data_IF_821622074771
#
_entry.id   IF_821622074771
#
_cell.length_a   1.000
_cell.length_b   1.000
_cell.length_c   1.000
_cell.angle_alpha   90.00
_cell.angle_beta   90.00
_cell.angle_gamma   90.00
#
_symmetry.space_group_name_H-M   'P 1'
#
loop_
_entity.id
_entity.type
_entity.pdbx_description
1 polymer ?
#
# COMPACT_ATOMS: atom_id res chain seq x y z
N UNK A 1 10.34 11.14 14.69
CA UNK A 1 9.05 11.48 13.48
C UNK A 1 7.99 9.77 13.57
N UNK A 2 8.83 8.44 13.67
CA UNK A 2 7.54 7.00 13.91
C UNK A 2 7.59 6.99 15.44
N UNK A 3 8.41 7.23 16.02
CA UNK A 3 7.96 7.36 17.42
C UNK A 3 7.13 8.28 18.17
N UNK A 4 7.31 9.50 17.63
CA UNK A 4 6.27 10.94 17.97
C UNK A 4 4.74 9.88 17.81
N UNK A 5 4.97 9.96 16.30
CA UNK A 5 4.00 9.14 15.74
C UNK A 5 2.86 8.55 17.07
N UNK A 6 3.61 7.35 16.97
CA UNK A 6 3.12 6.43 18.32
C UNK A 6 2.93 6.67 19.54
N UNK A 7 3.42 8.20 20.16
CA UNK A 7 3.11 8.95 21.63
C UNK A 7 1.45 9.62 21.38
N UNK A 8 1.46 10.17 20.17
CA UNK A 8 0.41 11.37 20.12
C UNK A 8 -0.47 10.71 19.11
N UNK A 9 -1.72 10.47 19.91
CA UNK A 9 -3.16 10.00 19.51
C UNK A 9 -3.67 10.43 18.25
N UNK A 10 -3.87 11.99 18.12
CA UNK A 10 -4.20 12.83 17.32
C UNK A 10 -2.90 13.48 16.65
N UNK A 11 -2.68 12.86 15.58
CA UNK A 11 -1.57 13.09 14.95
C UNK A 11 -1.68 12.29 13.27
N UNK A 12 -1.06 13.29 12.12
CA UNK A 12 -1.15 12.57 10.54
C UNK A 12 0.28 12.26 10.73
N UNK A 13 0.81 11.20 9.92
CA UNK A 13 1.65 10.94 9.49
C UNK A 13 1.80 10.89 7.90
N UNK A 14 2.68 11.89 7.29
CA UNK A 14 2.85 11.51 5.75
C UNK A 14 3.90 10.87 5.34
N UNK A 15 3.43 9.76 4.54
CA UNK A 15 4.39 8.78 4.29
C UNK A 15 4.90 8.86 3.10
N UNK A 16 6.12 8.57 2.35
CA UNK A 16 6.49 8.27 0.90
C UNK A 16 6.64 6.95 0.81
N UNK A 17 6.95 6.52 -0.23
CA UNK A 17 7.26 5.01 -0.65
C UNK A 17 7.60 3.96 0.11
N UNK A 18 8.58 4.62 0.78
CA UNK A 18 9.61 4.04 2.15
C UNK A 18 8.80 3.44 3.06
N UNK A 19 6.95 3.91 3.38
CA UNK A 19 6.39 3.43 4.86
C UNK A 19 5.50 2.66 3.89
N UNK A 20 5.84 2.04 2.88
CA UNK A 20 5.31 0.70 2.58
C UNK A 20 6.22 -1.05 3.42
N UNK A 21 7.82 -0.26 3.47
CA UNK A 21 8.25 -0.95 3.95
C UNK A 21 9.14 -0.96 5.73
N UNK A 22 8.86 -2.08 6.67
CA UNK A 22 9.50 -1.80 7.56
C UNK A 22 9.07 -0.95 8.96
N UNK A 23 7.60 0.04 8.98
CA UNK A 23 7.18 0.54 9.84
C UNK A 23 6.10 0.15 10.53
N UNK A 24 6.05 -0.38 12.06
CA UNK A 24 5.46 -0.77 12.58
C UNK A 24 4.44 0.39 13.53
N UNK A 25 2.90 0.30 13.80
CA UNK A 25 2.27 1.26 14.08
C UNK A 25 1.43 0.38 15.14
N UNK A 26 1.59 0.22 16.55
CA UNK A 26 1.10 -0.63 17.25
C UNK A 26 -0.45 0.28 18.14
N UNK A 27 -1.22 -0.55 17.98
CA UNK A 27 -2.85 0.15 19.05
C UNK A 27 -3.20 0.99 18.43
N UNK A 28 -4.03 1.81 19.30
CA UNK A 28 -4.84 2.50 18.70
C UNK A 28 -4.30 3.98 17.85
N UNK A 29 -3.13 3.75 17.68
CA UNK A 29 -2.56 5.30 16.94
C UNK A 29 -2.43 5.07 15.52
N UNK A 30 -3.03 3.86 14.92
CA UNK A 30 -2.92 3.80 13.68
C UNK A 30 -5.05 3.82 13.23
N UNK A 31 -5.34 4.79 13.00
CA UNK A 31 -7.33 4.13 12.88
C UNK A 31 -7.43 4.31 11.39
N UNK A 32 -6.93 4.93 10.41
CA UNK A 32 -6.70 5.66 9.33
C UNK A 32 -5.60 4.95 8.35
N UNK A 33 -5.59 4.77 7.25
CA UNK A 33 -4.68 4.46 5.93
C UNK A 33 -5.43 5.40 4.51
N UNK A 34 -4.41 6.51 4.54
CA UNK A 34 -4.99 7.05 3.27
C UNK A 34 -4.24 6.90 2.13
N UNK A 35 -4.66 6.43 0.89
CA UNK A 35 -4.03 6.22 0.12
C UNK A 35 -4.28 7.54 -1.16
N UNK A 36 -3.81 8.08 -1.14
CA UNK A 36 -3.39 8.89 -2.26
C UNK A 36 -3.32 8.96 -3.57
N UNK A 37 -2.47 7.76 -3.85
CA UNK A 37 -2.07 7.13 -4.92
C UNK A 37 -1.35 5.73 -4.62
N UNK A 38 -1.96 4.29 -5.61
CA UNK A 38 -1.62 3.06 -5.71
C UNK A 38 -0.43 3.45 -5.88
N UNK A 39 0.35 2.16 -5.30
CA UNK A 39 1.80 1.96 -5.60
C UNK A 39 2.41 1.46 -6.86
N UNK A 40 1.72 1.38 -7.69
CA UNK A 40 1.59 0.81 -9.30
C UNK A 40 3.36 0.74 -9.52
N UNK A 41 4.11 -0.36 -10.02
CA UNK A 41 5.48 -0.19 -10.16
C UNK A 41 5.46 0.85 -11.43
N UNK A 42 7.16 1.86 -10.91
CA UNK A 42 7.13 2.45 -12.08
C UNK A 42 7.87 2.05 -13.88
N UNK A 43 6.74 3.20 -15.01
CA UNK A 43 7.30 2.44 -16.05
C UNK A 43 8.90 2.21 -16.50
N UNK A 44 9.92 2.86 -15.70
CA UNK A 44 11.11 2.72 -15.46
C UNK A 44 11.44 2.22 -14.88
N UNK A 45 10.93 1.00 -14.09
CA UNK A 45 11.76 -0.05 -13.49
C UNK A 45 11.76 -1.31 -14.17
N UNK A 46 13.35 -1.18 -13.72
CA UNK A 46 14.37 -1.96 -14.75
C UNK A 46 13.67 -3.75 -14.55
N UNK A 47 13.14 -4.25 -13.19
CA UNK A 47 12.40 -5.75 -13.37
C UNK A 47 11.14 -5.63 -14.30
N UNK A 48 10.39 -4.48 -14.12
CA UNK A 48 9.05 -4.41 -15.39
C UNK A 48 9.45 -4.16 -16.45
N UNK A 49 10.71 -3.63 -17.25
CA UNK A 49 11.08 -3.32 -18.59
C UNK A 49 11.43 -5.23 -18.83
N UNK A 50 12.56 -5.25 -18.23
CA UNK A 50 12.64 -7.10 -18.29
C UNK A 50 11.83 -7.62 -18.68
N UNK A 51 10.58 -7.51 -17.96
CA UNK A 51 9.29 -8.70 -17.97
C UNK A 51 8.38 -8.25 -18.64
N UNK A 52 8.53 -7.11 -18.67
CA UNK A 52 7.60 -6.61 -20.47
C UNK A 52 7.85 -7.33 -21.67
N UNK A 53 9.32 -7.31 -22.03
CA UNK A 53 10.46 -8.16 -22.91
C UNK A 53 9.66 -9.64 -23.43
N UNK A 54 9.91 -10.11 -21.99
CA UNK A 54 10.21 -11.35 -21.90
C UNK A 54 8.49 -12.10 -21.90
N UNK A 55 7.59 -11.52 -21.48
CA UNK A 55 6.21 -12.18 -21.14
C UNK A 55 5.56 -11.77 -22.19
N UNK A 56 4.22 -12.49 -22.31
CA UNK A 56 2.80 -12.01 -23.03
C UNK A 56 2.56 -10.74 -22.86
N UNK A 57 1.60 -9.92 -23.23
CA UNK A 57 0.83 -8.94 -22.90
C UNK A 57 0.04 -9.29 -21.50
N UNK A 58 -0.67 -10.53 -21.79
CA UNK A 58 -1.31 -10.62 -20.77
C UNK A 58 -0.50 -11.14 -19.07
N UNK A 59 0.45 -11.85 -19.71
CA UNK A 59 1.07 -12.55 -17.87
C UNK A 59 1.56 -11.04 -17.39
N UNK A 60 2.41 -10.08 -18.09
CA UNK A 60 3.38 -8.80 -18.06
C UNK A 60 1.59 -8.09 -17.08
N UNK A 61 0.27 -7.92 -17.76
CA UNK A 61 -0.16 -7.45 -16.93
C UNK A 61 -0.89 -8.38 -15.30
N UNK A 62 -0.55 -9.39 -15.87
CA UNK A 62 -1.24 -9.50 -14.57
C UNK A 62 -0.36 -10.20 -13.02
N UNK A 63 0.78 -10.09 -13.85
CA UNK A 63 2.37 -9.53 -12.36
C UNK A 63 2.26 -8.24 -11.87
N UNK A 64 1.85 -7.36 -13.26
CA UNK A 64 1.96 -6.00 -12.86
C UNK A 64 0.95 -5.44 -11.36
N UNK A 65 -0.25 -6.11 -12.12
CA UNK A 65 -1.45 -6.00 -10.59
C UNK A 65 -1.13 -6.73 -9.77
N UNK A 66 -0.72 -8.16 -9.43
CA UNK A 66 0.01 -8.72 -8.53
C UNK A 66 0.52 -7.93 -7.71
N UNK A 67 1.70 -7.09 -8.05
CA UNK A 67 2.84 -6.66 -7.74
C UNK A 67 2.12 -5.47 -6.62
N UNK A 68 0.75 -5.04 -7.53
CA UNK A 68 0.91 -3.61 -6.85
C UNK A 68 -0.40 -4.57 -5.59
N UNK A 69 -0.87 -5.16 -5.70
CA UNK A 69 -1.83 -6.00 -4.85
C UNK A 69 -1.26 -6.42 -3.40
N UNK A 70 -0.23 -7.45 -3.84
CA UNK A 70 0.87 -7.50 -2.61
C UNK A 70 1.66 -6.14 -1.90
N UNK A 71 1.70 -5.56 -2.38
CA UNK A 71 2.17 -3.93 -1.99
C UNK A 71 1.33 -3.46 -1.32
N UNK A 72 -0.23 -3.12 -1.74
CA UNK A 72 -1.00 -2.55 -0.79
C UNK A 72 -1.92 -3.19 -0.30
N UNK A 73 -1.84 -4.42 -0.10
CA UNK A 73 -1.98 -5.89 1.51
C UNK A 73 -0.66 -5.56 2.29
N UNK A 74 0.68 -5.31 2.02
CA UNK A 74 1.52 -4.89 3.06
C UNK A 74 1.18 -3.70 3.53
N UNK A 75 0.86 -2.77 3.86
CA UNK A 75 0.47 -1.08 3.84
C UNK A 75 -1.04 -1.59 4.38
N UNK A 76 -1.80 -1.92 4.13
CA UNK A 76 -2.81 -2.31 5.04
C UNK A 76 -2.86 -3.30 6.19
N UNK A 77 -2.43 -4.41 6.01
CA UNK A 77 -2.06 -4.94 7.30
C UNK A 77 -1.31 -4.42 8.24
N UNK A 78 -0.97 -3.00 7.78
CA UNK A 78 -0.39 -2.36 9.15
C UNK A 78 -1.52 -1.91 10.25
N UNK A 79 -3.24 -1.31 9.35
CA UNK A 79 -4.03 -1.34 10.11
C UNK A 79 -4.50 -1.83 10.99
N UNK A 80 -4.52 -3.20 10.49
CA UNK A 80 -5.45 -4.22 11.22
C UNK A 80 -4.33 -5.47 12.05
N UNK A 81 -4.02 -5.41 13.12
CA UNK A 81 -2.75 -6.65 13.47
C UNK A 81 -3.48 -7.65 14.61
N UNK A 82 -4.68 -6.76 15.67
CA UNK A 82 -5.22 -7.83 16.14
C UNK A 82 -6.33 -7.92 15.88
N UNK A 83 -7.87 -8.72 16.39
CA UNK A 83 -9.13 -9.33 16.02
C UNK A 83 -10.22 -8.02 16.70
N UNK A 84 -9.74 -7.39 17.12
CA UNK A 84 -9.61 -6.31 17.64
C UNK A 84 -9.82 -4.66 17.58
N UNK A 85 -8.67 -4.76 16.32
CA UNK A 85 -8.58 -3.75 15.62
C UNK A 85 -9.48 -3.11 14.35
N UNK A 86 -9.80 -2.00 14.61
CA UNK A 86 -10.62 -0.98 13.90
C UNK A 86 -10.37 0.00 13.34
N UNK A 87 -10.18 0.39 12.03
CA UNK A 87 -9.85 1.08 10.68
C UNK A 87 -10.71 1.52 9.78
N UNK A 88 -10.07 2.38 9.13
CA UNK A 88 -10.33 3.04 7.34
C UNK A 88 -9.45 2.49 6.82
N UNK A 89 -9.54 2.37 5.70
CA UNK A 89 -8.64 3.03 4.43
C UNK A 89 -9.43 3.44 3.32
N UNK A 90 -8.97 4.86 3.14
CA UNK A 90 -9.16 5.39 2.32
C UNK A 90 -8.24 5.75 0.73
N UNK A 91 -8.72 5.05 0.07
CA UNK A 91 -8.05 5.00 -1.66
C UNK A 91 -8.47 6.41 -2.24
N UNK A 92 -7.88 7.51 -2.25
CA UNK A 92 -8.22 8.62 -3.31
C UNK A 92 -7.66 8.79 -4.83
N UNK A 93 -7.49 7.40 -5.09
CA UNK A 93 -6.89 7.22 -6.76
C UNK A 93 -7.60 6.89 -7.65
N UNK A 94 -8.38 7.69 -8.86
CA UNK A 94 -9.09 7.37 -10.02
C UNK A 94 -8.77 5.86 -10.59
N UNK A 95 -7.51 5.37 -10.44
CA UNK A 95 -6.83 4.18 -11.14
C UNK A 95 -7.76 2.99 -10.45
N UNK A 96 -7.89 3.23 -9.23
CA UNK A 96 -8.58 2.08 -8.40
C UNK A 96 -9.81 1.23 -8.42
N UNK A 97 -10.06 0.37 -9.52
CA UNK A 97 -11.26 -0.52 -9.46
C UNK A 97 -11.44 -1.29 -8.38
N UNK A 98 -12.22 -1.61 -7.15
CA UNK A 98 -12.76 -2.11 -6.94
C UNK A 98 -12.86 -3.48 -8.03
N UNK A 99 -12.89 -5.08 -7.21
CA UNK A 99 -13.63 -6.28 -8.50
C UNK A 99 -14.97 -6.05 -7.74
N UNK A 100 -15.91 -5.74 -8.22
CA UNK A 100 -16.88 -5.89 -8.33
C UNK A 100 -17.56 -6.64 -8.46
N UNK A 101 -17.21 -8.27 -7.51
CA UNK A 101 -18.26 -9.17 -7.75
C UNK A 101 -19.77 -8.84 -8.59
#
# INVERSE_FOLDING_TARGET
MCEEFRALKESVLFGVDSFWYGVDFKGDTLTQVIITRIPYPSPYDALQMARKRTLSPKEFWSRYHYDTHIKLRQGIGRLIRCETDRGKVVILDKRYKPETN
#
